data_IF_405037100287
#
_entry.id   IF_405037100287
#
_cell.length_a   1.000
_cell.length_b   1.000
_cell.length_c   1.000
_cell.angle_alpha   90.00
_cell.angle_beta   90.00
_cell.angle_gamma   90.00
#
_symmetry.space_group_name_H-M   'P 1'
#
loop_
_entity.id
_entity.type
_entity.pdbx_description
1 polymer ?
#
# COMPACT_ATOMS: atom_id res chain seq x y z
N UNK A 1 -6.80 3.39 -7.58
CA UNK A 1 -5.40 4.25 -7.62
C UNK A 1 -4.23 3.62 -7.30
N UNK A 2 -3.26 3.70 -7.45
CA UNK A 2 -1.81 3.29 -6.95
C UNK A 2 -0.46 3.65 -6.76
N UNK A 3 -0.06 3.38 -5.73
CA UNK A 3 0.41 3.91 -4.37
C UNK A 3 1.79 3.06 -4.40
N UNK A 4 2.85 3.99 -5.27
CA UNK A 4 4.44 3.34 -5.40
C UNK A 4 4.90 3.44 -4.07
N UNK A 5 5.35 2.80 -3.43
CA UNK A 5 5.97 2.86 -2.02
C UNK A 5 7.58 3.03 -2.21
N UNK A 6 8.26 3.40 -1.45
CA UNK A 6 9.68 3.87 -1.33
C UNK A 6 10.51 2.56 -1.40
N UNK A 7 11.63 2.22 -2.36
CA UNK A 7 12.42 1.23 -2.53
C UNK A 7 13.14 0.36 -0.75
N UNK A 8 12.99 1.15 0.33
CA UNK A 8 12.94 0.62 1.50
C UNK A 8 11.99 0.97 2.46
N UNK A 9 10.52 1.19 2.32
CA UNK A 9 9.93 1.00 2.68
C UNK A 9 9.86 -0.03 3.90
N UNK A 10 9.55 0.68 5.51
CA UNK A 10 9.52 -0.43 6.59
C UNK A 10 8.23 -1.05 6.14
N UNK A 11 7.86 -2.52 6.77
CA UNK A 11 6.87 -3.07 7.61
C UNK A 11 5.35 -2.07 8.15
N UNK A 12 6.19 -1.30 9.06
CA UNK A 12 5.20 -0.26 9.76
C UNK A 12 4.79 1.02 8.78
N UNK A 13 5.12 1.05 7.75
CA UNK A 13 4.94 2.14 6.87
C UNK A 13 3.99 1.95 5.80
N UNK A 14 4.15 0.56 5.53
CA UNK A 14 2.77 -0.65 4.66
C UNK A 14 1.86 -0.81 5.07
N UNK A 15 1.89 -1.40 6.60
CA UNK A 15 0.61 -1.67 7.52
C UNK A 15 0.00 0.13 7.68
N UNK A 16 0.42 1.01 8.29
CA UNK A 16 -0.29 2.70 8.37
C UNK A 16 -0.60 2.68 7.00
N UNK A 17 -0.26 2.59 5.97
CA UNK A 17 -0.99 2.88 4.71
C UNK A 17 -1.86 1.99 4.28
N UNK A 18 -1.91 0.72 4.67
CA UNK A 18 -3.28 -0.14 4.56
C UNK A 18 -4.07 0.25 5.11
N UNK A 19 -3.89 -0.02 6.54
CA UNK A 19 -4.71 0.97 7.76
C UNK A 19 -5.27 1.95 7.09
N UNK A 20 -4.66 2.82 6.53
CA UNK A 20 -5.65 4.41 6.30
C UNK A 20 -6.44 4.15 4.90
N UNK A 21 -5.79 3.63 4.08
CA UNK A 21 -6.36 3.24 2.74
C UNK A 21 -8.49 2.32 2.97
N UNK A 22 -7.87 1.27 3.92
CA UNK A 22 -8.72 0.65 4.28
C UNK A 22 -10.13 1.71 5.64
N UNK A 23 -9.75 2.60 5.94
CA UNK A 23 -10.35 3.19 6.92
C UNK A 23 -10.72 4.22 5.66
N UNK A 24 -10.19 4.50 4.83
CA UNK A 24 -11.28 5.46 3.99
C UNK A 24 -12.60 4.79 2.82
N UNK A 25 -12.39 3.02 3.05
CA UNK A 25 -13.03 2.71 2.28
C UNK A 25 -12.35 1.95 1.17
N UNK A 26 -11.25 1.97 1.13
CA UNK A 26 -10.23 1.56 -0.39
C UNK A 26 -10.04 0.11 0.52
N UNK A 27 -10.13 -0.83 -0.63
CA UNK A 27 -9.69 -2.18 -0.71
C UNK A 27 -8.36 -2.31 -1.24
N UNK A 28 -7.37 -2.40 -0.49
CA UNK A 28 -5.70 -2.74 -0.35
C UNK A 28 -5.44 -3.62 -0.97
N UNK A 29 -4.47 -3.63 -1.69
CA UNK A 29 -3.71 -4.37 -3.00
C UNK A 29 -2.50 -4.52 -2.40
N UNK A 30 -1.75 -4.95 -1.32
CA UNK A 30 0.22 -4.40 -1.28
C UNK A 30 0.69 -5.78 -2.24
N UNK A 31 1.55 -5.26 -3.10
CA UNK A 31 2.34 -6.48 -3.87
C UNK A 31 3.57 -5.74 -3.46
N UNK A 32 4.57 -7.23 -2.75
CA UNK A 32 5.54 -6.95 -2.33
C UNK A 32 6.77 -7.47 -3.76
N UNK A 33 7.49 -6.06 -4.17
CA UNK A 33 7.97 -6.69 -4.97
C UNK A 33 9.94 -6.94 -4.53
N UNK A 34 10.55 -7.57 -5.54
CA UNK A 34 11.59 -7.77 -4.55
C UNK A 34 13.16 -6.27 -4.62
N UNK A 35 12.53 -5.39 -5.89
CA UNK A 35 13.14 -3.95 -5.74
C UNK A 35 11.83 -2.77 -5.09
N UNK A 36 11.16 -3.35 -4.91
CA UNK A 36 9.81 -2.16 -4.35
C UNK A 36 8.59 -2.81 -4.24
N UNK A 37 7.78 -1.94 -2.88
CA UNK A 37 6.68 -2.45 -2.72
C UNK A 37 5.44 -1.49 -3.32
N UNK A 38 5.08 -2.10 -4.10
CA UNK A 38 3.36 -1.46 -4.90
C UNK A 38 1.93 -1.48 -4.15
N UNK A 39 1.33 -0.65 -3.73
CA UNK A 39 -0.23 -0.87 -2.85
C UNK A 39 -1.25 -0.29 -4.14
N UNK A 40 -1.62 -1.60 -4.17
CA UNK A 40 -3.29 -0.91 -5.58
C UNK A 40 -3.88 -0.73 -4.53
N UNK A 41 -4.76 0.07 -4.45
CA UNK A 41 -5.99 1.01 -3.58
C UNK A 41 -7.04 0.94 -4.29
N UNK A 42 -8.19 -0.15 -4.73
CA UNK A 42 -9.35 -0.13 -5.62
C UNK A 42 -10.50 0.11 -4.95
N UNK A 43 -10.95 1.57 -4.95
CA UNK A 43 -12.31 1.80 -4.48
C UNK A 43 -12.87 2.82 -5.70
N UNK A 44 -14.11 2.39 -5.68
CA UNK A 44 -15.26 3.60 -6.83
C UNK A 44 -14.65 4.65 -7.42
#
# INVERSE_FOLDING_TARGET
MIIVMSKNASRQEIDNVEKKLTELGFKTHPIIGEIKTVIGAIGD
#
